data_IF_304452720591
#
_entry.id   IF_304452720591
#
_cell.length_a   1.000
_cell.length_b   1.000
_cell.length_c   1.000
_cell.angle_alpha   90.00
_cell.angle_beta   90.00
_cell.angle_gamma   90.00
#
_symmetry.space_group_name_H-M   'P 1'
#
loop_
_entity.id
_entity.type
_entity.pdbx_description
1 polymer ?
#
# COMPACT_ATOMS: atom_id res chain seq x y z
N UNK A 1 -4.27 -12.61 1.58
CA UNK A 1 -2.48 -12.94 1.68
C UNK A 1 -1.70 -12.99 3.04
N UNK A 2 -1.93 -12.86 3.82
CA UNK A 2 -1.71 -13.52 5.07
C UNK A 2 -1.40 -14.70 5.04
N UNK A 3 -2.72 -15.36 4.32
CA UNK A 3 -2.74 -17.01 4.72
C UNK A 3 -1.46 -17.49 3.71
N UNK A 4 -0.57 -16.43 2.70
CA UNK A 4 0.66 -16.84 2.07
C UNK A 4 1.96 -16.70 2.87
N UNK A 5 1.75 -15.82 4.16
CA UNK A 5 2.94 -15.22 4.94
C UNK A 5 3.26 -16.85 5.76
N UNK A 6 4.71 -16.99 6.35
CA UNK A 6 4.59 -17.82 7.53
C UNK A 6 4.47 -17.58 9.07
N UNK A 7 4.07 -18.77 9.58
CA UNK A 7 3.06 -18.17 10.69
C UNK A 7 3.46 -17.21 11.97
N UNK A 8 4.94 -17.46 11.61
CA UNK A 8 5.59 -16.18 12.75
C UNK A 8 5.12 -14.61 12.20
N UNK A 9 5.35 -14.36 10.80
CA UNK A 9 4.78 -13.34 10.34
C UNK A 9 3.50 -13.03 10.42
N UNK A 10 2.82 -13.65 10.18
CA UNK A 10 0.95 -13.61 10.37
C UNK A 10 0.96 -13.32 11.68
N UNK A 11 1.41 -13.97 12.79
CA UNK A 11 0.96 -13.88 14.13
C UNK A 11 1.60 -12.36 14.87
N UNK A 12 2.59 -11.74 14.12
CA UNK A 12 3.23 -10.74 14.27
C UNK A 12 2.57 -9.30 13.43
N UNK A 13 1.84 -9.66 12.61
CA UNK A 13 0.94 -8.84 12.09
C UNK A 13 -0.30 -8.93 12.86
N UNK A 14 -0.85 -10.28 13.09
CA UNK A 14 -2.61 -10.02 14.24
C UNK A 14 -2.04 -9.32 15.72
N UNK A 15 -0.95 -9.51 16.06
CA UNK A 15 -0.80 -8.92 17.37
C UNK A 15 -0.61 -7.29 17.45
N UNK A 16 -0.04 -6.63 16.40
CA UNK A 16 0.01 -5.46 15.78
C UNK A 16 -1.15 -4.75 15.47
N UNK A 17 -2.19 -5.36 15.05
CA UNK A 17 -3.78 -5.21 14.86
C UNK A 17 -4.58 -5.37 15.97
N UNK A 18 -4.34 -6.05 16.89
CA UNK A 18 -5.08 -5.98 18.14
C UNK A 18 -4.27 -5.01 19.24
N UNK A 19 -3.35 -4.84 19.19
CA UNK A 19 -2.53 -4.12 20.11
C UNK A 19 -2.13 -2.81 19.72
N UNK A 20 -1.74 -2.36 18.76
CA UNK A 20 -1.53 -1.11 17.89
C UNK A 20 -2.12 0.03 18.35
N UNK A 21 -1.29 1.52 19.48
CA UNK A 21 -1.91 2.23 19.60
C UNK A 21 -1.64 3.40 19.07
N UNK A 22 -0.45 3.13 18.13
CA UNK A 22 0.50 4.75 17.92
C UNK A 22 -0.79 5.70 17.10
N UNK A 23 -1.52 5.73 16.28
CA UNK A 23 -2.36 6.48 15.68
C UNK A 23 -3.20 7.06 16.88
N UNK A 24 -3.67 6.70 17.73
CA UNK A 24 -4.74 7.11 19.02
C UNK A 24 -3.94 8.01 19.85
N UNK A 25 -2.32 7.30 20.35
CA UNK A 25 -1.62 8.00 21.43
C UNK A 25 -1.27 9.30 20.50
N UNK A 26 -1.03 9.70 19.43
CA UNK A 26 -0.38 10.56 18.58
C UNK A 26 -1.70 11.64 18.14
N UNK A 27 -2.66 11.30 17.70
CA UNK A 27 -3.94 11.78 17.49
C UNK A 27 -4.57 12.67 19.25
N UNK A 28 -4.03 11.94 20.70
CA UNK A 28 -4.56 12.26 22.00
C UNK A 28 -3.67 13.45 21.87
N UNK A 29 -2.47 13.31 21.62
CA UNK A 29 -0.96 13.96 22.03
C UNK A 29 -1.11 15.41 21.33
N UNK A 30 -0.95 16.46 22.60
CA UNK A 30 -0.81 18.04 22.11
C UNK A 30 0.79 18.50 21.38
N UNK A 31 1.41 16.98 21.09
CA UNK A 31 2.43 17.45 20.61
C UNK A 31 2.69 17.70 19.17
N UNK A 32 3.13 18.35 18.58
CA UNK A 32 3.14 18.72 17.16
C UNK A 32 3.83 17.83 16.59
N UNK A 33 5.60 17.62 17.45
CA UNK A 33 6.41 16.65 16.94
C UNK A 33 5.72 15.79 16.53
N UNK A 34 5.38 15.12 17.56
CA UNK A 34 4.87 13.49 17.12
C UNK A 34 3.89 13.38 16.38
N UNK A 35 3.21 14.22 16.12
CA UNK A 35 2.06 14.69 14.82
C UNK A 35 3.08 14.38 13.08
N UNK A 36 3.77 15.40 13.14
CA UNK A 36 4.94 15.45 12.25
C UNK A 36 5.67 14.49 12.09
N UNK A 37 6.31 13.49 12.75
CA UNK A 37 6.97 12.09 12.80
C UNK A 37 6.07 11.42 12.82
N UNK A 38 5.02 10.73 13.18
CA UNK A 38 3.76 10.18 12.44
C UNK A 38 3.42 10.20 11.11
N UNK A 39 3.00 11.79 10.71
CA UNK A 39 2.74 11.86 9.00
C UNK A 39 4.04 11.67 8.31
N UNK A 40 5.15 12.00 8.88
CA UNK A 40 6.31 11.58 7.92
C UNK A 40 6.49 10.57 7.68
N UNK A 41 6.63 9.47 8.55
CA UNK A 41 6.26 7.79 7.77
C UNK A 41 5.70 7.37 7.67
N UNK A 42 4.27 7.92 7.14
CA UNK A 42 3.16 7.78 6.26
C UNK A 42 3.51 8.50 4.49
N UNK A 43 3.96 9.31 4.82
CA UNK A 43 4.34 10.35 3.73
C UNK A 43 5.96 9.31 2.48
N UNK A 44 6.84 8.73 3.71
CA UNK A 44 7.75 7.94 3.21
C UNK A 44 6.93 6.37 2.48
N UNK A 45 5.79 6.21 3.36
CA UNK A 45 4.90 4.73 2.60
C UNK A 45 4.17 5.14 1.48
N UNK A 46 3.60 6.36 1.43
CA UNK A 46 3.17 7.12 0.21
C UNK A 46 4.14 7.25 -0.76
N UNK A 47 5.18 7.84 -0.74
CA UNK A 47 6.30 7.55 -1.60
C UNK A 47 6.73 6.44 -2.47
N UNK A 48 7.11 5.41 -1.25
CA UNK A 48 6.83 4.18 -1.65
C UNK A 48 6.03 3.55 -2.60
N UNK A 49 4.49 3.34 -1.97
CA UNK A 49 3.47 3.07 -2.85
C UNK A 49 3.65 3.94 -4.36
N UNK A 50 3.67 5.02 -4.69
CA UNK A 50 4.09 5.77 -6.21
C UNK A 50 5.36 5.31 -6.60
N UNK A 51 6.49 5.04 -6.01
CA UNK A 51 7.63 5.05 -6.81
C UNK A 51 6.93 3.52 -7.68
N UNK A 52 6.61 2.41 -6.82
CA UNK A 52 6.15 0.79 -7.36
C UNK A 52 5.17 1.09 -8.63
N UNK A 53 3.68 1.92 -8.18
CA UNK A 53 3.42 2.23 -9.32
C UNK A 53 3.79 2.63 -10.56
N UNK A 54 4.51 3.69 -10.88
CA UNK A 54 6.00 4.13 -11.76
C UNK A 54 6.19 2.29 -12.17
N UNK A 55 6.71 2.15 -11.21
CA UNK A 55 7.47 0.63 -11.80
C UNK A 55 6.28 0.05 -12.67
N UNK A 56 5.44 -0.62 -11.79
CA UNK A 56 3.89 -1.36 -12.37
C UNK A 56 3.68 -1.01 -13.64
N UNK A 57 2.97 0.36 -13.78
CA UNK A 57 3.20 1.05 -15.38
C UNK A 57 4.57 0.95 -16.23
N UNK A 58 5.85 1.21 -16.00
CA UNK A 58 6.79 0.78 -16.64
C UNK A 58 7.08 -0.89 -17.35
N UNK A 59 7.03 -1.45 -16.60
CA UNK A 59 7.27 -2.94 -16.50
C UNK A 59 6.44 -4.05 -16.82
N UNK A 60 4.86 -2.96 -16.54
CA UNK A 60 3.85 -4.46 -16.81
C UNK A 60 2.68 -3.40 -17.93
N UNK A 61 2.36 -2.48 -17.36
CA UNK A 61 1.19 -1.81 -18.09
C UNK A 61 1.31 -1.58 -19.14
N UNK A 62 2.56 -0.86 -19.75
CA UNK A 62 3.08 -0.57 -21.29
C UNK A 62 4.12 -1.89 -21.87
N UNK A 63 3.86 -2.65 -21.46
CA UNK A 63 4.67 -4.04 -22.09
C UNK A 63 3.42 -4.80 -22.49
N UNK A 64 1.98 -4.61 -22.14
CA UNK A 64 0.95 -5.55 -21.93
C UNK A 64 0.33 -4.62 -23.23
N UNK A 65 0.24 -3.51 -22.99
CA UNK A 65 -0.52 -2.69 -24.44
C UNK A 65 0.08 -3.05 -25.48
N UNK A 66 1.71 -3.13 -25.52
CA UNK A 66 2.12 -3.18 -26.86
C UNK A 66 2.14 -4.95 -27.60
N UNK A 67 1.42 -5.93 -26.57
CA UNK A 67 1.51 -7.09 -26.68
C UNK A 67 0.25 -7.42 -27.90
N UNK A 68 0.91 -7.94 -28.25
CA UNK A 68 -0.36 -8.98 -29.38
C UNK A 68 -1.66 -8.64 -28.83
N UNK A 69 -2.59 -8.69 -29.72
CA UNK A 69 -4.11 -8.40 -29.26
C UNK A 69 -5.09 -9.94 -29.20
N UNK A 70 -4.36 -10.79 -29.09
CA UNK A 70 -4.84 -12.21 -28.17
C UNK A 70 -4.58 -11.80 -27.00
N UNK A 71 -3.17 -11.46 -26.69
CA UNK A 71 -3.04 -10.85 -25.25
C UNK A 71 -3.27 -10.07 -24.32
N UNK A 72 -4.01 -8.72 -25.11
CA UNK A 72 -5.11 -7.30 -24.67
C UNK A 72 -6.14 -7.67 -23.78
N UNK A 73 -6.71 -9.29 -24.38
CA UNK A 73 -8.03 -9.24 -23.49
C UNK A 73 -7.76 -9.95 -22.18
N UNK A 74 -6.58 -10.43 -21.88
CA UNK A 74 -6.11 -10.56 -20.37
C UNK A 74 -5.91 -8.53 -19.91
N UNK A 75 -7.70 -8.81 -18.59
CA UNK A 75 -7.81 -7.51 -17.97
C UNK A 75 -6.33 -7.77 -17.10
N UNK A 76 -5.77 -6.12 -16.74
CA UNK A 76 -4.54 -6.27 -16.13
C UNK A 76 -4.94 -6.84 -14.03
N UNK A 77 -4.48 -7.73 -14.52
CA UNK A 77 -4.82 -8.61 -13.62
C UNK A 77 -3.52 -9.43 -13.04
N UNK A 78 -2.86 -8.25 -11.80
CA UNK A 78 -1.79 -9.17 -11.41
C UNK A 78 -1.57 -10.52 -11.26
N UNK A 79 -0.33 -10.83 -10.80
CA UNK A 79 -0.24 -12.51 -10.47
C UNK A 79 -0.71 -12.68 -9.10
N UNK A 80 -1.32 -11.77 -8.21
CA UNK A 80 -2.08 -12.14 -6.76
C UNK A 80 -3.81 -12.04 -7.05
N UNK A 81 -4.22 -11.86 -8.94
CA UNK A 81 -5.50 -12.05 -9.05
C UNK A 81 -5.96 -10.51 -9.16
N UNK A 82 -5.62 -10.01 -8.75
CA UNK A 82 -6.13 -8.55 -8.44
C UNK A 82 -6.06 -7.30 -9.66
N UNK A 83 -7.62 -6.62 -9.76
CA UNK A 83 -6.69 -5.45 -11.01
C UNK A 83 -5.98 -4.18 -10.38
N UNK A 84 -4.92 -4.38 -11.11
CA UNK A 84 -3.36 -3.67 -10.81
C UNK A 84 -3.95 -2.24 -10.70
N UNK A 85 -4.42 -1.66 -11.42
CA UNK A 85 -4.32 -0.24 -11.19
C UNK A 85 -5.40 0.34 -10.04
N UNK A 86 -6.86 -0.67 -9.62
CA UNK A 86 -7.08 -0.18 -8.69
C UNK A 86 -6.74 -0.64 -7.48
N UNK A 87 -6.18 -1.93 -7.18
CA UNK A 87 -5.74 -2.03 -6.23
C UNK A 87 -4.65 -1.57 -5.64
N UNK A 88 -3.44 -0.44 -6.29
CA UNK A 88 -2.63 0.09 -6.50
C UNK A 88 -2.85 1.49 -5.77
N UNK A 89 -3.47 2.20 -6.74
CA UNK A 89 -4.29 3.91 -6.47
C UNK A 89 -5.03 3.45 -4.92
N UNK A 90 -5.83 2.25 -4.28
CA UNK A 90 -6.59 2.16 -3.37
C UNK A 90 -5.90 2.31 -2.09
N UNK A 91 -4.56 1.56 -2.25
CA UNK A 91 -4.05 1.22 -1.00
C UNK A 91 -2.63 2.85 -1.03
N UNK A 92 -2.63 3.31 -2.02
CA UNK A 92 -1.93 4.62 -1.87
C UNK A 92 -2.51 5.44 -1.31
N UNK A 93 -3.61 5.44 -1.56
CA UNK A 93 -4.50 6.76 -0.98
C UNK A 93 -5.23 6.50 0.08
N UNK A 94 -5.36 5.10 0.31
CA UNK A 94 -5.53 5.01 1.95
C UNK A 94 -4.17 5.37 2.86
N UNK A 95 -3.27 4.93 2.66
CA UNK A 95 -1.77 5.94 3.44
C UNK A 95 -2.21 7.21 3.55
N UNK A 96 -2.52 8.08 2.42
CA UNK A 96 -3.02 9.46 2.73
C UNK A 96 -4.11 10.16 3.21
N UNK A 97 -4.93 9.19 3.36
CA UNK A 97 -6.11 9.34 4.40
C UNK A 97 -5.89 9.13 5.52
N UNK A 98 -4.73 8.09 6.25
CA UNK A 98 -4.50 7.92 7.66
C UNK A 98 -4.06 8.92 8.15
N UNK A 99 -3.43 10.33 7.69
CA UNK A 99 -2.59 11.43 8.22
C UNK A 99 -2.89 11.97 9.15
N UNK A 100 -2.52 13.09 10.41
CA UNK A 100 -3.41 13.44 11.01
C UNK A 100 -3.05 15.17 10.74
N UNK A 101 -4.30 15.78 11.49
CA UNK A 101 -4.09 17.42 11.33
C UNK A 101 -3.06 18.14 12.56
#
# INVERSE_FOLDING_TARGET
MQTYMIKEHRQFLQDLAMHSRIRCIVAESKSSRMRTAYNQCLQSLWNFRNAHISLVKRFIIQPSQSADARIKQLDIKGTGGQCLNVFLQRVRDATLSASLD
#
